data_IF_045875134962
#
_entry.id   IF_045875134962
#
_cell.length_a   1.000
_cell.length_b   1.000
_cell.length_c   1.000
_cell.angle_alpha   90.00
_cell.angle_beta   90.00
_cell.angle_gamma   90.00
#
_symmetry.space_group_name_H-M   'P 1'
#
loop_
_entity.id
_entity.type
_entity.pdbx_description
1 polymer ?
#
# COMPACT_ATOMS: atom_id res chain seq x y z
N UNK A 1 7.63 -5.50 8.83
CA UNK A 1 7.99 -4.84 9.96
C UNK A 1 6.79 -3.91 10.70
N UNK A 2 7.20 -4.21 11.53
CA UNK A 2 6.13 -3.77 13.19
C UNK A 2 6.25 -1.84 12.64
N UNK A 3 6.92 -1.79 11.99
CA UNK A 3 7.68 -0.07 12.09
C UNK A 3 6.59 0.69 10.95
N UNK A 4 6.08 0.27 9.59
CA UNK A 4 5.85 0.30 8.47
C UNK A 4 4.51 1.25 8.33
N UNK A 5 3.34 0.85 9.84
CA UNK A 5 2.36 2.02 9.95
C UNK A 5 2.48 3.02 10.87
N UNK A 6 3.82 3.74 11.01
CA UNK A 6 4.21 4.99 11.44
C UNK A 6 4.42 6.12 10.04
N UNK A 7 4.63 5.45 9.12
CA UNK A 7 5.02 6.78 7.96
C UNK A 7 3.83 6.73 7.51
N UNK A 8 2.96 5.54 6.76
CA UNK A 8 1.57 5.79 6.65
C UNK A 8 0.66 6.95 7.75
N UNK A 9 0.27 6.68 8.64
CA UNK A 9 0.15 7.73 9.85
C UNK A 9 0.47 8.79 9.74
N UNK A 10 1.65 9.02 10.01
CA UNK A 10 1.94 10.16 9.97
C UNK A 10 1.51 11.28 8.49
N UNK A 11 1.27 10.56 7.33
CA UNK A 11 1.42 10.99 5.98
C UNK A 11 -0.18 11.25 6.24
N UNK A 12 -1.06 10.29 6.84
CA UNK A 12 -2.82 10.35 7.06
C UNK A 12 -2.98 11.58 8.18
N UNK A 13 -2.28 11.69 8.60
CA UNK A 13 -1.91 13.06 9.99
C UNK A 13 -1.88 14.46 9.03
N UNK A 14 -0.86 14.50 8.27
CA UNK A 14 -0.48 15.49 7.43
C UNK A 14 -1.78 16.21 6.93
N UNK A 15 -2.38 15.45 6.12
CA UNK A 15 -3.01 15.24 5.07
C UNK A 15 -4.31 15.75 5.75
N UNK A 16 -4.75 15.01 6.97
CA UNK A 16 -6.15 15.75 7.65
C UNK A 16 -5.97 17.01 8.25
N UNK A 17 -4.49 17.01 8.67
CA UNK A 17 -4.15 18.83 9.06
C UNK A 17 -4.40 19.66 8.07
N UNK A 18 -3.97 19.53 7.06
CA UNK A 18 -4.32 20.26 5.61
C UNK A 18 -5.59 20.47 5.36
N UNK A 19 -6.54 19.88 5.30
CA UNK A 19 -7.94 19.30 5.00
C UNK A 19 -8.56 20.18 6.05
N UNK A 20 -8.53 19.68 7.47
CA UNK A 20 -9.20 20.39 8.45
C UNK A 20 -8.78 22.59 8.26
N UNK A 21 -7.72 22.99 7.67
CA UNK A 21 -7.46 24.18 7.69
C UNK A 21 -8.68 24.84 6.17
N UNK A 22 -9.02 24.07 5.78
CA UNK A 22 -9.99 24.54 4.43
C UNK A 22 -10.79 25.17 4.89
N UNK A 23 -11.79 26.32 3.60
CA UNK A 23 -12.41 27.33 4.23
C UNK A 23 -13.76 26.73 4.10
N UNK A 24 -14.21 25.37 3.34
CA UNK A 24 -15.46 24.79 3.60
C UNK A 24 -15.75 23.91 4.75
N UNK A 25 -14.94 23.69 5.53
CA UNK A 25 -14.63 23.32 6.90
C UNK A 25 -15.15 24.14 7.81
N UNK A 26 -14.92 25.65 7.61
CA UNK A 26 -15.45 26.65 8.50
C UNK A 26 -16.73 26.68 7.87
N UNK A 27 -17.15 26.64 6.50
CA UNK A 27 -18.60 27.58 6.30
C UNK A 27 -19.22 25.97 6.85
N UNK A 28 -19.29 24.99 7.09
CA UNK A 28 -19.84 23.56 7.38
C UNK A 28 -20.18 24.23 8.93
N UNK A 29 -18.69 24.15 10.00
CA UNK A 29 -18.82 24.86 11.36
C UNK A 29 -19.76 25.67 11.68
N UNK A 30 -19.72 26.78 10.61
CA UNK A 30 -21.05 28.02 11.06
C UNK A 30 -22.59 27.88 10.83
N UNK A 31 -22.70 26.92 9.98
CA UNK A 31 -23.73 25.89 9.21
C UNK A 31 -24.55 24.84 10.01
N UNK A 32 -23.85 24.61 11.74
CA UNK A 32 -24.18 24.25 12.88
C UNK A 32 -24.31 22.51 12.23
N UNK A 33 -23.90 22.08 11.22
CA UNK A 33 -23.51 20.61 10.80
C UNK A 33 -22.63 19.91 11.65
N UNK A 34 -23.46 18.30 12.21
CA UNK A 34 -23.15 17.76 13.22
C UNK A 34 -21.57 17.43 12.81
N UNK A 35 -20.32 17.52 13.95
CA UNK A 35 -19.50 16.78 13.72
C UNK A 35 -18.93 15.12 12.79
N UNK A 36 -19.70 14.18 13.22
CA UNK A 36 -19.70 12.98 12.48
C UNK A 36 -20.35 13.00 11.19
N UNK A 37 -20.63 13.91 10.87
CA UNK A 37 -21.65 14.25 9.49
C UNK A 37 -20.40 14.66 8.89
N UNK A 38 -19.65 15.55 9.29
CA UNK A 38 -18.24 16.49 8.26
C UNK A 38 -17.34 15.45 8.24
N UNK A 39 -17.18 14.61 9.33
CA UNK A 39 -16.26 13.52 9.12
C UNK A 39 -16.67 12.51 8.36
N UNK A 40 -17.55 11.75 8.37
CA UNK A 40 -17.98 10.55 7.03
C UNK A 40 -18.31 10.95 6.12
N UNK A 41 -18.79 12.05 5.92
CA UNK A 41 -19.21 12.70 4.20
C UNK A 41 -18.68 13.28 3.76
N UNK A 42 -17.54 14.10 4.52
CA UNK A 42 -16.50 15.19 3.62
C UNK A 42 -15.50 15.28 3.77
N UNK A 43 -15.10 14.70 5.25
CA UNK A 43 -13.58 13.88 5.45
C UNK A 43 -13.01 13.03 5.14
N UNK A 44 -13.46 11.89 5.22
CA UNK A 44 -13.50 10.16 4.66
C UNK A 44 -13.06 10.36 3.34
N UNK A 45 -14.18 10.65 2.40
CA UNK A 45 -14.21 10.24 1.12
C UNK A 45 -13.05 11.21 0.16
N UNK A 46 -12.52 12.06 0.80
CA UNK A 46 -11.73 13.18 0.48
C UNK A 46 -10.19 12.54 0.73
N UNK A 47 -10.21 11.98 2.23
CA UNK A 47 -8.44 11.32 2.78
C UNK A 47 -8.82 9.55 1.88
N UNK A 48 -10.12 8.89 1.89
CA UNK A 48 -9.49 7.75 0.78
C UNK A 48 -8.88 7.69 -0.11
N UNK A 49 -8.75 8.00 -1.24
CA UNK A 49 -7.38 7.78 -2.42
C UNK A 49 -6.53 7.67 -1.78
N UNK A 50 -5.81 8.66 -0.63
CA UNK A 50 -4.48 8.67 -0.23
C UNK A 50 -4.06 7.96 0.23
N UNK A 51 -5.36 6.95 1.28
CA UNK A 51 -5.13 6.19 2.05
C UNK A 51 -4.98 4.94 1.27
N UNK A 52 -5.24 4.78 0.09
CA UNK A 52 -6.18 3.55 -0.33
C UNK A 52 -4.67 3.15 -1.62
N UNK A 53 -3.61 4.21 -1.92
CA UNK A 53 -2.54 4.19 -2.77
C UNK A 53 -1.33 4.00 -1.65
N UNK A 54 -1.75 4.56 -0.54
CA UNK A 54 -0.16 4.53 0.07
C UNK A 54 -0.30 3.19 1.03
N UNK A 55 -1.99 2.28 1.38
CA UNK A 55 -1.99 0.94 1.75
C UNK A 55 -1.56 0.13 0.52
N UNK A 56 -1.81 0.01 -0.40
CA UNK A 56 -1.22 -0.52 -1.08
C UNK A 56 0.23 -0.71 -1.75
N UNK A 57 0.71 0.13 -1.72
CA UNK A 57 2.58 0.62 -1.72
C UNK A 57 2.98 -0.32 -0.63
N UNK A 58 2.43 -0.17 0.77
CA UNK A 58 2.61 -0.82 1.75
C UNK A 58 2.12 -1.99 2.04
N UNK A 59 1.36 -2.34 1.12
CA UNK A 59 0.53 -4.35 1.03
C UNK A 59 2.33 -4.69 -0.08
N UNK A 60 2.48 -4.07 -0.98
CA UNK A 60 3.61 -4.81 -1.82
C UNK A 60 4.67 -4.37 -1.11
N UNK A 61 5.53 -3.57 -0.55
CA UNK A 61 6.18 -3.39 0.41
C UNK A 61 6.72 -4.73 1.57
N UNK A 62 5.09 -5.27 2.08
CA UNK A 62 4.74 -6.25 3.19
C UNK A 62 5.62 -7.72 2.35
N UNK A 63 4.94 -8.15 1.21
CA UNK A 63 5.26 -9.29 0.40
C UNK A 63 6.59 -9.25 -0.34
N UNK A 64 7.03 -8.30 -0.43
CA UNK A 64 8.76 -7.96 -0.56
C UNK A 64 9.74 -8.75 0.68
N UNK A 65 8.76 -7.80 1.74
CA UNK A 65 9.80 -7.93 3.04
C UNK A 65 9.87 -9.51 3.22
N UNK A 66 8.43 -9.85 3.20
CA UNK A 66 8.31 -11.34 4.15
C UNK A 66 8.86 -12.29 2.82
N UNK A 67 8.72 -12.10 1.17
CA UNK A 67 9.33 -13.37 0.92
C UNK A 67 11.01 -13.19 0.66
N UNK A 68 11.67 -11.58 0.73
CA UNK A 68 13.09 -11.89 1.31
C UNK A 68 13.38 -12.06 2.47
N UNK A 69 12.45 -12.53 3.69
CA UNK A 69 12.61 -13.70 5.28
C UNK A 69 12.59 -14.61 4.56
N UNK A 70 11.60 -15.14 3.90
CA UNK A 70 11.43 -16.53 3.54
C UNK A 70 12.57 -17.17 2.78
N UNK A 71 13.26 -16.06 1.77
CA UNK A 71 14.46 -16.65 0.92
C UNK A 71 15.38 -16.50 2.08
N UNK A 72 15.62 -15.91 3.15
CA UNK A 72 16.78 -16.17 4.08
C UNK A 72 16.09 -17.46 5.09
N UNK A 73 15.56 -17.86 4.86
CA UNK A 73 15.06 -19.41 5.94
C UNK A 73 14.96 -19.32 7.41
N UNK A 74 13.99 -17.47 7.47
CA UNK A 74 13.40 -17.23 8.46
C UNK A 74 11.89 -16.84 8.31
N UNK A 75 11.10 -17.87 7.34
CA UNK A 75 10.03 -17.11 7.12
C UNK A 75 9.47 -18.52 7.37
N UNK A 76 7.96 -18.68 6.42
CA UNK A 76 7.09 -19.62 7.06
C UNK A 76 7.70 -21.10 6.93
N UNK A 77 7.50 -22.03 7.76
CA UNK A 77 7.70 -23.62 8.53
C UNK A 77 6.70 -23.92 7.28
N UNK A 78 7.47 -25.47 7.00
CA UNK A 78 6.84 -26.05 6.65
C UNK A 78 5.46 -26.52 6.98
N UNK A 79 4.19 -26.53 7.05
CA UNK A 79 3.79 -27.04 5.13
C UNK A 79 3.11 -26.32 4.43
N UNK A 80 3.20 -24.63 4.71
CA UNK A 80 2.87 -23.79 4.08
C UNK A 80 4.07 -23.20 2.96
N UNK A 81 3.73 -23.23 1.78
CA UNK A 81 4.93 -23.09 1.03
C UNK A 81 4.61 -21.89 0.24
N UNK A 82 5.74 -20.69 0.54
CA UNK A 82 5.54 -18.91 -0.04
C UNK A 82 6.19 -19.11 -1.37
N UNK A 83 6.76 -18.41 -1.92
CA UNK A 83 7.35 -17.89 -2.99
C UNK A 83 8.72 -17.60 -2.72
N UNK A 84 9.08 -16.81 -1.57
CA UNK A 84 10.28 -17.26 -0.95
C UNK A 84 10.75 -17.81 -0.26
N UNK A 85 10.22 -19.35 0.34
CA UNK A 85 11.03 -20.22 0.27
C UNK A 85 11.12 -21.54 -0.94
N UNK A 86 10.52 -21.61 -2.10
CA UNK A 86 10.33 -21.78 -3.18
C UNK A 86 12.09 -21.10 -3.60
N UNK A 87 12.24 -20.05 -3.88
CA UNK A 87 13.54 -19.21 -4.19
C UNK A 87 14.43 -19.79 -3.20
N UNK A 88 14.07 -19.86 -2.44
CA UNK A 88 15.69 -20.62 -1.32
C UNK A 88 16.01 -22.28 -1.31
N UNK A 89 14.50 -22.80 -1.72
CA UNK A 89 14.97 -24.58 -2.29
C UNK A 89 15.82 -24.58 -3.47
N UNK A 90 15.23 -23.99 -4.60
CA UNK A 90 15.65 -23.56 -6.26
C UNK A 90 16.97 -23.21 -6.04
N UNK A 91 17.60 -22.17 -4.87
CA UNK A 91 19.25 -22.22 -4.84
C UNK A 91 20.35 -23.46 -4.75
N UNK A 92 20.00 -24.00 -4.11
CA UNK A 92 20.30 -25.72 -3.69
C UNK A 92 20.26 -26.35 -5.15
N UNK A 93 19.89 -26.46 -5.98
CA UNK A 93 19.43 -26.48 -7.22
C UNK A 93 19.64 -26.37 -8.32
N UNK A 94 20.26 -25.16 -8.28
CA UNK A 94 20.23 -23.71 -9.22
C UNK A 94 20.98 -24.49 -10.33
N UNK A 95 22.10 -25.12 -10.28
CA UNK A 95 23.24 -25.60 -10.97
C UNK A 95 22.15 -27.20 -11.68
N UNK A 96 21.13 -27.77 -11.62
CA UNK A 96 20.29 -28.84 -12.18
C UNK A 96 18.94 -28.18 -12.76
N UNK A 97 18.51 -27.52 -11.74
CA UNK A 97 16.66 -26.59 -12.30
C UNK A 97 16.59 -25.43 -12.28
N UNK A 98 17.38 -24.77 -12.75
CA UNK A 98 17.45 -23.22 -12.99
C UNK A 98 16.11 -22.38 -13.03
N UNK A 99 15.23 -23.13 -13.50
CA UNK A 99 13.79 -22.14 -13.39
C UNK A 99 13.31 -22.72 -12.03
N UNK A 100 12.81 -23.39 -11.10
CA UNK A 100 13.18 -23.32 -9.77
C UNK A 100 12.80 -22.47 -9.23
N UNK A 101 14.17 -21.50 -9.43
CA UNK A 101 14.10 -19.99 -8.54
C UNK A 101 13.89 -19.02 -9.80
N UNK A 102 13.53 -19.30 -10.94
CA UNK A 102 13.35 -17.89 -11.53
C UNK A 102 12.14 -17.37 -11.85
N UNK A 103 11.07 -18.85 -11.67
CA UNK A 103 9.91 -18.66 -12.09
C UNK A 103 9.11 -17.91 -10.59
N UNK A 104 8.91 -18.60 -9.62
CA UNK A 104 9.03 -17.70 -7.98
C UNK A 104 9.49 -16.11 -8.30
N UNK A 105 10.70 -15.94 -8.28
CA UNK A 105 11.01 -14.51 -8.14
C UNK A 105 10.66 -13.49 -9.61
N UNK A 106 10.17 -14.19 -11.00
CA UNK A 106 9.31 -13.58 -11.79
C UNK A 106 7.83 -13.66 -11.20
N UNK A 107 7.39 -14.22 -10.63
CA UNK A 107 6.10 -13.90 -10.44
C UNK A 107 5.96 -12.77 -9.26
N UNK A 108 6.42 -13.04 -8.39
CA UNK A 108 6.55 -12.35 -7.31
C UNK A 108 6.73 -10.49 -8.19
N UNK A 109 8.11 -10.57 -8.80
CA UNK A 109 8.06 -9.23 -9.64
C UNK A 109 6.87 -8.64 -10.27
N UNK A 110 6.23 -9.67 -10.96
CA UNK A 110 4.72 -9.01 -12.06
C UNK A 110 3.76 -8.83 -11.22
N UNK A 111 3.73 -9.23 -9.52
CA UNK A 111 2.89 -9.09 -8.74
C UNK A 111 2.79 -8.01 -8.35
N UNK A 112 4.06 -7.84 -7.40
CA UNK A 112 4.16 -6.42 -6.93
C UNK A 112 4.63 -4.92 -7.67
N UNK A 113 4.96 -4.93 -8.96
CA UNK A 113 4.71 -4.36 -10.21
C UNK A 113 3.40 -3.57 -10.63
N UNK A 114 2.52 -4.60 -10.69
CA UNK A 114 1.10 -4.75 -11.24
C UNK A 114 0.53 -4.03 -9.98
N UNK A 115 1.00 -3.79 -8.86
CA UNK A 115 0.60 -3.45 -7.25
C UNK A 115 0.70 -2.23 -7.26
N UNK A 116 1.99 -1.68 -7.50
CA UNK A 116 2.69 -0.61 -8.00
C UNK A 116 1.85 0.16 -8.86
N UNK A 117 1.60 -0.10 -10.04
CA UNK A 117 0.87 0.31 -11.47
C UNK A 117 -0.23 0.89 -11.16
N UNK A 118 -1.23 -0.03 -10.20
CA UNK A 118 -2.57 -0.18 -10.09
C UNK A 118 -2.75 0.90 -9.07
N UNK A 119 -1.81 1.25 -8.38
CA UNK A 119 -1.12 2.57 -6.76
C UNK A 119 -1.56 3.86 -7.60
N UNK A 120 -0.15 3.86 -8.81
CA UNK A 120 0.12 4.65 -9.74
C UNK A 120 -1.06 5.03 -10.43
N UNK A 121 -1.85 4.43 -11.32
CA UNK A 121 -3.01 4.64 -11.66
C UNK A 121 -4.20 5.83 -10.79
N UNK A 122 -4.59 5.23 -9.53
CA UNK A 122 -5.30 5.24 -8.57
C UNK A 122 -4.61 7.00 -8.23
N UNK A 123 -3.39 6.96 -8.15
CA UNK A 123 -3.27 8.36 -7.85
C UNK A 123 -3.53 9.11 -9.01
N UNK A 124 -2.66 9.43 -10.14
CA UNK A 124 -3.14 9.67 -10.74
C UNK A 124 -4.76 10.04 -11.06
N UNK A 125 -5.87 9.17 -11.05
CA UNK A 125 -6.90 9.74 -11.36
C UNK A 125 -7.57 10.21 -10.63
N UNK A 126 -7.54 10.48 -8.62
CA UNK A 126 -7.36 11.38 -7.78
C UNK A 126 -7.08 12.44 -8.56
N UNK A 127 -5.61 12.32 -8.82
CA UNK A 127 -5.04 13.79 -9.03
C UNK A 127 -5.45 14.66 -10.18
N UNK A 128 -6.20 13.96 -11.08
CA UNK A 128 -7.06 14.69 -11.78
C UNK A 128 -8.45 15.32 -11.70
N UNK A 129 -8.93 14.37 -10.36
CA UNK A 129 -10.01 15.03 -9.97
C UNK A 129 -9.88 16.16 -9.30
N UNK A 130 -9.02 16.24 -8.55
CA UNK A 130 -8.48 17.77 -7.98
C UNK A 130 -8.15 19.32 -9.14
N UNK A 131 -7.18 18.77 -9.96
CA UNK A 131 -7.66 19.83 -11.13
C UNK A 131 -8.98 19.84 -11.88
N UNK A 132 -9.85 19.09 -11.97
CA UNK A 132 -10.92 19.56 -12.95
C UNK A 132 -11.46 20.45 -11.62
N UNK A 133 -11.83 20.67 -10.45
CA UNK A 133 -12.52 20.85 -9.41
C UNK A 133 -11.76 22.62 -9.23
N UNK A 134 -11.01 22.75 -9.33
CA UNK A 134 -10.02 24.25 -9.35
C UNK A 134 -10.87 24.87 -11.07
#
# INVERSE_FOLDING_TARGET
SITGWMGMSRMIRSESFALSNKPFIKILKIANVSKTKIILKYFAPLLAPIFLISFSFGVAGAILAESGLSFLGLGVNPPQMSWGSLLSDGKAVIDIAWHLSFFPGLMIFIITFCLIQISDYLQNMANKKDLLKN
#
